data_IF_010116400696
#
_entry.id   IF_010116400696
#
_cell.length_a   1.000
_cell.length_b   1.000
_cell.length_c   1.000
_cell.angle_alpha   90.00
_cell.angle_beta   90.00
_cell.angle_gamma   90.00
#
_symmetry.space_group_name_H-M   'P 1'
#
loop_
_entity.id
_entity.type
_entity.pdbx_description
1 polymer ?
#
# COMPACT_ATOMS: atom_id res chain seq x y z
N UNK A 1 3.65 0.55 -28.06
CA UNK A 1 4.38 0.34 -27.10
C UNK A 1 5.54 -0.69 -26.94
N UNK A 2 6.82 -0.73 -26.66
CA UNK A 2 7.61 -2.30 -27.33
C UNK A 2 8.25 -2.38 -25.55
N UNK A 3 7.49 -3.72 -24.83
CA UNK A 3 8.37 -4.11 -23.51
C UNK A 3 9.00 -4.77 -23.42
N UNK A 4 10.31 -4.73 -22.78
CA UNK A 4 11.66 -5.62 -22.76
C UNK A 4 10.95 -6.61 -21.52
N UNK A 5 11.14 -8.21 -21.63
CA UNK A 5 10.97 -9.18 -20.72
C UNK A 5 12.38 -8.99 -19.64
N UNK A 6 11.69 -9.59 -18.72
CA UNK A 6 10.77 -10.27 -17.93
C UNK A 6 9.73 -9.13 -17.65
N UNK A 7 9.14 -8.92 -17.58
CA UNK A 7 7.90 -7.11 -16.80
C UNK A 7 6.64 -7.92 -16.41
N UNK A 8 6.47 -7.08 -15.08
CA UNK A 8 5.08 -7.03 -14.49
C UNK A 8 4.07 -5.65 -15.28
N UNK A 9 3.14 -6.33 -15.51
CA UNK A 9 2.01 -5.17 -16.60
C UNK A 9 1.45 -5.10 -15.47
N UNK A 10 0.94 -3.94 -15.07
CA UNK A 10 -0.78 -3.57 -14.59
C UNK A 10 -1.35 -3.14 -15.31
N UNK A 11 -2.72 -3.55 -15.29
CA UNK A 11 -3.74 -2.83 -16.11
C UNK A 11 -5.05 -1.94 -15.34
N UNK A 12 -4.23 -1.01 -15.82
CA UNK A 12 -5.06 0.18 -15.06
C UNK A 12 -6.55 0.37 -15.10
N UNK A 13 -7.46 0.40 -16.07
CA UNK A 13 -8.89 0.14 -16.41
C UNK A 13 -9.09 -1.22 -15.11
N UNK A 14 -8.62 -1.88 -14.71
CA UNK A 14 -9.02 -3.50 -14.01
C UNK A 14 -8.49 -2.73 -12.49
N UNK A 15 -7.70 -2.44 -12.34
CA UNK A 15 -7.20 -1.81 -11.11
C UNK A 15 -8.19 -0.84 -10.85
N UNK A 16 -8.71 0.21 -11.57
CA UNK A 16 -9.54 1.19 -11.30
C UNK A 16 -11.09 0.22 -10.73
N UNK A 17 -11.32 -0.63 -11.70
CA UNK A 17 -12.56 -1.38 -11.54
C UNK A 17 -12.67 -1.95 -10.08
N UNK A 18 -11.45 -2.63 -9.69
CA UNK A 18 -11.43 -3.45 -7.98
C UNK A 18 -11.58 -1.97 -7.04
N UNK A 19 -10.62 -0.74 -7.48
CA UNK A 19 -9.96 -0.11 -6.56
C UNK A 19 -11.73 0.79 -6.00
N UNK A 20 -12.86 0.80 -7.25
CA UNK A 20 -13.67 1.49 -7.30
C UNK A 20 -15.57 0.72 -6.79
N UNK A 21 -15.04 -0.46 -6.34
CA UNK A 21 -15.72 -1.58 -5.47
C UNK A 21 -15.48 -1.55 -4.13
N UNK A 22 -14.04 -1.02 -3.81
CA UNK A 22 -13.41 -1.00 -2.46
C UNK A 22 -13.44 0.40 -2.14
N UNK A 23 -14.14 1.24 -2.56
CA UNK A 23 -14.57 2.67 -2.33
C UNK A 23 -16.01 2.38 -1.93
N UNK A 24 -16.64 1.53 -2.62
CA UNK A 24 -18.01 1.70 -2.42
C UNK A 24 -18.40 0.73 -1.19
N UNK A 25 -17.49 -0.40 -0.57
CA UNK A 25 -17.52 -0.70 0.63
C UNK A 25 -17.73 0.13 1.88
N UNK A 26 -16.37 0.75 1.30
CA UNK A 26 -15.78 1.26 2.37
C UNK A 26 -16.84 2.75 2.96
N UNK A 27 -17.59 3.19 2.05
CA UNK A 27 -18.76 4.49 1.98
C UNK A 27 -19.69 3.54 2.76
N UNK A 28 -20.26 2.24 2.45
CA UNK A 28 -21.28 1.76 3.06
C UNK A 28 -21.14 1.10 4.71
N UNK A 29 -20.11 1.01 4.59
CA UNK A 29 -19.24 0.01 5.98
C UNK A 29 -19.19 1.19 6.87
N UNK A 30 -17.99 2.27 6.54
CA UNK A 30 -16.82 3.32 7.55
C UNK A 30 -15.82 2.34 7.61
N UNK A 31 -15.46 0.74 7.17
CA UNK A 31 -14.41 0.19 7.33
C UNK A 31 -13.25 1.11 7.05
N UNK A 32 -12.16 0.92 7.08
CA UNK A 32 -11.04 1.01 6.26
C UNK A 32 -10.26 0.18 5.93
N UNK A 33 -9.85 -0.11 4.32
CA UNK A 33 -8.93 -0.78 3.38
C UNK A 33 -7.46 0.10 3.73
N UNK A 34 -6.51 -1.06 3.64
CA UNK A 34 -5.31 -0.87 3.66
C UNK A 34 -4.72 -2.01 2.85
N UNK A 35 -3.67 -1.35 1.92
CA UNK A 35 -2.87 -2.23 0.92
C UNK A 35 -1.98 -2.54 2.10
N UNK A 36 -1.95 -4.29 1.65
CA UNK A 36 -0.58 -5.08 2.24
C UNK A 36 0.18 -4.80 1.33
N UNK A 37 1.64 -4.54 1.36
CA UNK A 37 2.99 -3.90 0.96
C UNK A 37 3.26 -5.67 0.42
N UNK A 38 3.49 -6.55 1.74
CA UNK A 38 3.98 -7.70 0.85
C UNK A 38 3.31 -8.46 0.04
N UNK A 39 1.99 -8.04 -0.32
CA UNK A 39 0.70 -8.77 -1.34
C UNK A 39 1.43 -7.79 -2.66
N UNK A 40 1.75 -6.01 -1.90
CA UNK A 40 1.58 -5.38 -3.85
C UNK A 40 2.29 -4.24 -3.32
N UNK A 41 3.58 -3.91 -3.86
CA UNK A 41 4.37 -3.15 -4.07
C UNK A 41 4.36 -2.08 -4.82
N UNK A 42 4.16 -2.10 -5.91
CA UNK A 42 4.09 -1.24 -7.08
C UNK A 42 3.71 0.22 -7.11
N UNK A 43 4.40 0.85 -6.35
CA UNK A 43 4.34 1.93 -6.07
C UNK A 43 4.08 3.36 -7.22
N UNK A 44 4.59 2.74 -8.36
CA UNK A 44 4.29 3.39 -9.53
C UNK A 44 2.56 4.19 -9.63
N UNK A 45 1.66 3.13 -9.40
CA UNK A 45 0.53 3.09 -9.15
C UNK A 45 -0.29 3.65 -7.54
N UNK A 46 0.96 4.15 -6.69
CA UNK A 46 0.25 4.32 -5.30
C UNK A 46 -0.68 5.82 -5.28
N UNK A 47 -0.12 6.39 -6.03
CA UNK A 47 -0.90 8.28 -6.12
C UNK A 47 -2.24 7.77 -6.68
N UNK A 48 -2.57 6.70 -7.48
CA UNK A 48 -3.90 6.47 -8.26
C UNK A 48 -4.78 5.67 -6.91
N UNK A 49 -4.18 4.76 -6.35
CA UNK A 49 -4.30 4.02 -5.53
C UNK A 49 -4.72 4.51 -3.94
N UNK A 50 -4.36 5.39 -3.88
CA UNK A 50 -4.86 5.99 -2.50
C UNK A 50 -5.39 6.93 -2.51
N UNK A 51 -6.57 6.96 -3.87
CA UNK A 51 -7.34 8.40 -3.41
C UNK A 51 -8.94 7.38 -2.93
N UNK A 52 -8.88 5.78 -3.31
CA UNK A 52 -9.50 4.88 -3.01
C UNK A 52 -9.41 3.73 -1.69
N UNK A 53 -8.33 4.00 -0.95
CA UNK A 53 -8.02 3.51 -0.06
C UNK A 53 -7.23 3.99 0.84
N UNK A 54 -7.20 3.41 2.49
CA UNK A 54 -6.99 4.99 4.08
C UNK A 54 -5.67 4.33 3.94
N UNK A 55 -4.81 3.57 3.51
CA UNK A 55 -3.54 3.33 3.87
C UNK A 55 -2.43 2.06 3.61
N UNK A 56 -1.29 1.65 3.79
CA UNK A 56 -1.13 0.52 3.90
C UNK A 56 -0.88 -0.20 5.13
N UNK A 57 -0.57 -1.51 5.10
CA UNK A 57 -0.10 -2.48 6.05
C UNK A 57 1.64 -2.64 5.77
N UNK A 58 2.12 -2.49 6.66
CA UNK A 58 3.92 -2.96 6.34
C UNK A 58 4.36 -4.21 7.51
N UNK A 59 4.95 -5.16 6.84
CA UNK A 59 5.87 -5.93 7.64
C UNK A 59 7.22 -6.05 8.09
N UNK A 60 7.77 -4.63 7.79
CA UNK A 60 8.85 -4.69 8.06
C UNK A 60 9.18 -2.82 7.96
N UNK A 61 10.37 -2.58 8.42
CA UNK A 61 10.77 -1.15 8.29
C UNK A 61 10.88 -0.96 7.23
N UNK A 62 11.48 -1.33 5.82
CA UNK A 62 11.45 -0.75 4.59
C UNK A 62 10.07 -0.83 4.48
N UNK A 63 8.88 -1.49 4.28
CA UNK A 63 7.83 -1.42 3.86
C UNK A 63 7.17 -0.37 4.44
N UNK A 64 7.37 0.06 5.41
CA UNK A 64 6.96 1.37 6.80
C UNK A 64 7.21 2.42 5.98
N UNK A 65 8.82 2.46 5.66
CA UNK A 65 9.31 3.73 5.07
C UNK A 65 8.89 3.79 3.55
N UNK A 66 8.32 2.67 2.82
CA UNK A 66 7.76 3.17 1.42
C UNK A 66 6.59 3.35 1.72
N UNK A 67 5.58 2.94 2.03
CA UNK A 67 4.48 3.08 2.42
C UNK A 67 4.17 4.87 3.34
N UNK A 68 5.20 5.51 3.78
CA UNK A 68 4.86 6.66 4.58
C UNK A 68 5.94 7.59 3.42
N UNK A 69 6.67 7.36 2.28
CA UNK A 69 7.33 8.04 1.18
C UNK A 69 6.36 8.00 0.12
N UNK A 70 5.68 7.19 -0.15
CA UNK A 70 5.03 6.68 -1.44
C UNK A 70 3.64 6.98 -1.53
N UNK A 71 3.10 6.22 -0.63
CA UNK A 71 1.29 6.30 -0.52
C UNK A 71 1.11 6.94 0.19
N UNK A 72 1.58 7.56 1.71
CA UNK A 72 1.71 8.77 2.20
C UNK A 72 0.23 9.20 2.82
N UNK A 73 -0.28 8.19 3.20
CA UNK A 73 -1.47 7.87 4.40
C UNK A 73 -0.85 7.68 5.64
N UNK A 74 -2.06 6.30 6.12
CA UNK A 74 -1.72 5.64 7.26
C UNK A 74 -0.69 4.72 7.25
N UNK A 75 -0.39 4.32 7.96
CA UNK A 75 1.14 3.11 7.81
C UNK A 75 0.53 2.49 9.15
N UNK A 76 0.40 1.54 8.93
CA UNK A 76 0.73 0.38 10.04
C UNK A 76 1.30 -0.79 10.18
N UNK A 77 2.39 -0.91 11.18
CA UNK A 77 3.66 -2.07 11.48
C UNK A 77 3.13 -3.23 11.87
N UNK A 78 3.48 -4.20 11.89
CA UNK A 78 2.83 -5.48 12.02
C UNK A 78 4.47 -6.40 11.53
N UNK A 79 5.40 -6.95 12.91
CA UNK A 79 6.23 -7.80 12.50
C UNK A 79 6.21 -8.74 13.68
N UNK A 80 6.49 -10.03 13.44
CA UNK A 80 6.51 -11.16 14.27
C UNK A 80 7.77 -10.53 15.28
N UNK A 81 8.89 -10.50 14.59
CA UNK A 81 10.43 -9.49 15.90
C UNK A 81 10.38 -8.12 15.44
N UNK A 82 10.08 -7.04 16.13
CA UNK A 82 11.25 -5.81 15.53
C UNK A 82 12.26 -5.41 16.82
N UNK A 83 13.70 -5.16 16.78
CA UNK A 83 14.40 -4.87 17.45
C UNK A 83 14.39 -3.60 18.13
N UNK A 84 14.45 -3.02 19.04
CA UNK A 84 14.28 -1.87 19.95
C UNK A 84 14.82 -0.76 18.70
N UNK A 85 15.41 -0.70 17.86
CA UNK A 85 16.08 -0.04 16.98
C UNK A 85 15.15 0.38 15.88
N UNK A 86 14.68 -0.82 15.37
CA UNK A 86 13.54 -1.09 14.09
C UNK A 86 12.05 -0.51 15.01
N UNK A 87 11.83 -0.37 15.79
CA UNK A 87 10.73 0.57 16.97
C UNK A 87 10.63 1.92 16.98
N UNK A 88 12.25 2.75 17.17
CA UNK A 88 12.41 3.39 17.16
C UNK A 88 12.21 4.42 15.81
N UNK A 89 12.66 3.65 14.57
CA UNK A 89 13.00 3.88 13.23
C UNK A 89 11.11 4.53 12.92
N UNK A 90 10.67 2.86 13.37
CA UNK A 90 9.40 2.50 12.81
C UNK A 90 8.39 4.05 13.25
N UNK A 91 8.57 4.21 14.19
CA UNK A 91 7.72 5.48 14.79
C UNK A 91 7.43 6.81 13.75
N UNK A 92 8.79 7.20 13.29
CA UNK A 92 9.06 8.26 12.33
C UNK A 92 7.88 8.20 11.09
N UNK A 93 7.44 7.30 10.83
CA UNK A 93 6.44 6.56 9.46
C UNK A 93 5.08 6.67 9.92
#
# INVERSE_FOLDING_TARGET
MKLTTPYYLIHERKLLKNLKIIKKIRDRTGVKFVLALKCFSTWCVFNFMKKYMDGVTSSSLYEARLGREKFGKEVHAYSVAFSEDDVRKVRQY
#
